data_IF_620252507512
#
_entry.id   IF_620252507512
#
_cell.length_a   1.000
_cell.length_b   1.000
_cell.length_c   1.000
_cell.angle_alpha   90.00
_cell.angle_beta   90.00
_cell.angle_gamma   90.00
#
_symmetry.space_group_name_H-M   'P 1'
#
loop_
_entity.id
_entity.type
_entity.pdbx_description
1 polymer ?
#
# COMPACT_ATOMS: atom_id res chain seq x y z
N UNK A 1 23.64 -60.26 65.68
CA UNK A 1 23.20 -60.26 64.61
C UNK A 1 23.30 -58.99 64.21
N UNK A 2 23.67 -57.76 63.51
CA UNK A 2 24.24 -56.60 63.34
C UNK A 2 24.04 -56.35 61.76
N UNK A 3 22.96 -55.92 61.17
CA UNK A 3 22.30 -55.31 59.95
C UNK A 3 22.79 -54.07 59.75
N UNK A 4 23.85 -53.96 58.66
CA UNK A 4 24.39 -52.14 58.25
C UNK A 4 23.13 -51.60 57.38
N UNK A 5 22.79 -50.36 57.60
CA UNK A 5 22.04 -49.45 57.34
C UNK A 5 22.90 -48.81 55.42
N UNK A 6 22.07 -48.93 54.86
CA UNK A 6 23.12 -48.55 53.74
C UNK A 6 22.04 -47.27 53.36
N UNK A 7 22.81 -46.46 53.67
CA UNK A 7 22.72 -44.89 53.33
C UNK A 7 22.32 -44.53 51.42
N UNK A 8 21.71 -44.27 51.16
CA UNK A 8 21.26 -43.67 50.12
C UNK A 8 21.79 -42.15 49.81
N UNK A 9 23.06 -41.73 49.08
CA UNK A 9 22.87 -40.22 48.41
C UNK A 9 21.82 -39.76 47.55
N UNK A 10 21.18 -39.83 47.46
CA UNK A 10 20.81 -38.71 45.99
C UNK A 10 21.48 -37.40 45.73
N UNK A 11 21.74 -37.64 44.62
CA UNK A 11 22.51 -36.58 43.58
C UNK A 11 21.27 -35.62 42.99
N UNK A 12 21.47 -34.28 43.76
CA UNK A 12 20.12 -33.63 43.32
C UNK A 12 21.06 -32.81 41.94
N UNK A 13 20.80 -33.05 40.73
CA UNK A 13 21.43 -32.91 39.33
C UNK A 13 20.14 -31.33 39.33
N UNK A 14 20.86 -30.36 39.44
CA UNK A 14 20.37 -28.79 39.27
C UNK A 14 20.22 -28.75 37.56
N UNK A 15 19.58 -28.65 36.87
CA UNK A 15 19.12 -28.39 35.23
C UNK A 15 19.05 -27.26 35.40
N UNK A 16 20.36 -26.29 34.93
CA UNK A 16 20.33 -24.54 34.73
C UNK A 16 19.79 -25.11 33.20
N UNK A 17 18.08 -24.40 33.55
CA UNK A 17 17.93 -24.02 31.92
C UNK A 17 18.50 -22.80 31.47
N UNK A 18 19.13 -22.80 30.31
CA UNK A 18 19.78 -21.79 30.12
C UNK A 18 17.81 -20.95 29.16
N UNK A 19 17.35 -20.14 29.71
CA UNK A 19 16.31 -19.11 28.80
C UNK A 19 17.33 -18.59 27.74
N UNK A 20 16.92 -18.49 26.77
CA UNK A 20 17.59 -17.38 25.77
C UNK A 20 17.23 -16.08 25.91
N UNK A 21 17.93 -14.83 26.69
CA UNK A 21 17.91 -13.76 26.89
C UNK A 21 17.40 -13.05 25.27
N UNK A 22 16.41 -13.23 24.21
CA UNK A 22 15.93 -12.28 23.23
C UNK A 22 16.36 -11.00 23.56
N UNK A 23 17.58 -10.17 23.60
CA UNK A 23 17.81 -8.83 23.47
C UNK A 23 17.33 -8.35 22.22
N UNK A 24 16.35 -8.02 22.41
CA UNK A 24 15.70 -7.33 21.02
C UNK A 24 16.40 -6.01 21.00
N UNK A 25 16.89 -5.31 19.89
CA UNK A 25 17.78 -4.69 19.60
C UNK A 25 16.83 -3.02 20.25
N UNK A 26 17.61 -2.45 21.06
CA UNK A 26 16.93 -1.32 21.21
C UNK A 26 17.06 -0.62 20.61
N UNK A 27 17.60 -0.41 19.29
CA UNK A 27 17.65 0.74 18.20
C UNK A 27 16.36 0.64 17.64
N UNK A 28 15.75 -0.54 17.57
CA UNK A 28 14.90 -0.95 16.50
C UNK A 28 13.06 -0.20 17.80
N UNK A 29 13.42 0.36 18.60
CA UNK A 29 12.56 0.82 19.59
C UNK A 29 12.46 2.53 19.17
N UNK A 30 13.75 3.15 19.12
CA UNK A 30 13.98 4.59 18.76
C UNK A 30 13.35 4.93 17.07
N UNK A 31 13.46 3.87 16.62
CA UNK A 31 13.09 4.08 14.95
C UNK A 31 11.66 4.13 14.63
N UNK A 32 10.92 3.55 15.73
CA UNK A 32 9.34 3.44 15.62
C UNK A 32 8.52 4.39 16.71
N UNK A 33 9.40 4.77 17.60
CA UNK A 33 8.98 6.08 18.35
C UNK A 33 9.09 7.32 17.32
N UNK A 34 10.05 7.49 16.39
CA UNK A 34 10.25 8.64 15.49
C UNK A 34 9.03 8.61 14.64
N UNK A 35 8.92 7.33 14.21
CA UNK A 35 7.73 6.71 12.76
C UNK A 35 6.19 7.42 13.84
N UNK A 36 6.09 6.86 14.82
CA UNK A 36 4.88 7.15 15.30
C UNK A 36 3.91 8.72 15.96
N UNK A 37 5.77 9.01 15.82
CA UNK A 37 5.35 11.22 16.53
C UNK A 37 5.36 11.99 14.95
N UNK A 38 5.64 11.11 14.28
CA UNK A 38 6.04 11.64 13.18
C UNK A 38 4.18 11.59 11.99
N UNK A 39 3.27 9.90 12.55
CA UNK A 39 2.39 10.26 11.79
C UNK A 39 1.20 10.71 12.84
N UNK A 40 1.65 11.19 13.97
CA UNK A 40 0.49 11.77 14.72
C UNK A 40 0.77 12.73 14.49
N UNK A 41 1.92 13.71 14.44
CA UNK A 41 1.68 14.84 13.53
C UNK A 41 1.04 15.07 12.18
N UNK A 42 1.44 13.64 11.21
CA UNK A 42 0.38 14.17 10.41
C UNK A 42 -1.28 13.62 10.61
N UNK A 43 -1.54 13.14 11.38
CA UNK A 43 -3.36 13.14 11.91
C UNK A 43 -3.48 14.27 12.04
N UNK A 44 -3.09 15.09 11.79
CA UNK A 44 -3.60 16.95 12.56
C UNK A 44 -3.64 17.89 11.56
N UNK A 45 -4.21 18.85 11.38
CA UNK A 45 -4.03 20.01 10.38
C UNK A 45 -2.73 20.52 10.80
N UNK A 46 -1.50 21.10 10.26
CA UNK A 46 -0.59 21.70 11.06
C UNK A 46 -0.22 23.10 9.89
N UNK A 47 0.64 24.00 10.70
CA UNK A 47 0.79 25.60 10.17
C UNK A 47 1.98 24.91 10.41
N UNK A 48 2.52 24.71 8.90
CA UNK A 48 4.50 24.97 8.55
C UNK A 48 4.57 26.35 8.16
N UNK A 49 5.77 26.76 8.08
CA UNK A 49 5.72 28.19 7.77
C UNK A 49 4.33 29.46 8.10
N UNK A 50 4.30 29.51 6.97
CA UNK A 50 2.92 30.79 6.65
C UNK A 50 1.77 29.64 6.12
N UNK A 51 1.77 29.06 5.60
CA UNK A 51 0.72 27.87 5.04
C UNK A 51 0.21 27.09 6.45
N UNK A 52 -0.91 26.76 6.06
CA UNK A 52 -2.00 25.49 7.01
C UNK A 52 -1.76 24.09 5.91
N UNK A 53 -1.24 23.17 6.44
CA UNK A 53 -1.05 21.94 5.78
C UNK A 53 -2.04 20.94 6.44
N UNK A 54 -3.33 20.40 6.02
CA UNK A 54 -4.03 19.36 6.43
C UNK A 54 -3.73 18.56 6.84
N UNK A 55 -4.54 17.76 7.27
CA UNK A 55 -3.88 16.39 7.98
C UNK A 55 -3.96 15.38 6.66
N UNK A 56 -2.71 14.41 6.66
CA UNK A 56 -2.26 13.65 5.60
C UNK A 56 -2.47 12.22 6.42
N UNK A 57 -2.26 11.35 5.42
CA UNK A 57 -2.62 9.93 5.78
C UNK A 57 -0.93 9.52 6.56
N UNK A 58 -0.69 8.73 7.05
CA UNK A 58 0.25 8.36 8.00
C UNK A 58 1.05 7.39 7.06
N UNK A 59 2.54 7.43 7.68
CA UNK A 59 3.52 6.87 6.53
C UNK A 59 3.57 5.59 6.78
N UNK A 60 4.40 4.30 6.10
CA UNK A 60 4.16 3.26 6.64
C UNK A 60 5.84 3.09 6.50
N UNK A 61 6.43 2.11 7.49
CA UNK A 61 7.54 2.15 7.57
C UNK A 61 8.04 0.85 7.22
N UNK A 62 9.40 1.26 5.79
CA UNK A 62 9.54 0.03 5.06
C UNK A 62 11.60 -0.36 5.90
N UNK A 63 11.57 -1.18 5.75
CA UNK A 63 12.97 -1.79 6.40
C UNK A 63 14.17 -1.41 5.08
N UNK A 64 13.30 -1.54 4.11
CA UNK A 64 14.33 -1.35 2.38
C UNK A 64 14.50 0.46 2.62
N UNK A 65 13.84 0.99 3.04
CA UNK A 65 13.82 2.51 2.72
C UNK A 65 14.85 2.77 4.53
N UNK A 66 15.71 2.06 5.20
CA UNK A 66 16.49 2.12 6.26
C UNK A 66 18.03 1.96 6.01
N UNK A 67 17.99 3.69 4.87
CA UNK A 67 19.57 3.56 4.52
C UNK A 67 20.35 3.64 5.46
N UNK A 68 22.00 3.34 5.51
CA UNK A 68 22.45 3.55 6.69
C UNK A 68 23.03 4.59 6.61
N UNK A 69 23.01 5.56 7.93
CA UNK A 69 24.17 6.38 8.02
C UNK A 69 25.00 7.52 7.45
N UNK A 70 26.16 6.39 7.08
CA UNK A 70 27.19 7.23 6.17
C UNK A 70 27.25 6.86 4.55
N UNK A 71 25.83 6.76 3.74
CA UNK A 71 25.30 6.19 3.05
C UNK A 71 25.87 7.65 1.57
N UNK A 72 26.84 7.26 0.68
CA UNK A 72 26.97 8.09 -0.28
C UNK A 72 26.98 7.35 -1.86
N UNK A 73 25.55 7.56 -2.70
CA UNK A 73 25.60 6.94 -3.64
C UNK A 73 24.19 7.60 -4.34
N UNK A 74 23.83 6.60 -5.38
CA UNK A 74 22.75 7.18 -6.39
C UNK A 74 21.43 6.91 -5.21
N UNK A 75 20.88 7.70 -4.46
CA UNK A 75 19.46 7.18 -3.41
C UNK A 75 18.82 6.42 -3.96
N UNK A 76 18.35 6.72 -5.54
CA UNK A 76 17.23 5.80 -6.48
C UNK A 76 17.80 4.28 -6.66
N UNK A 77 19.05 4.59 -6.94
CA UNK A 77 19.56 3.19 -7.25
C UNK A 77 19.79 2.15 -6.39
N UNK A 78 20.44 2.44 -4.75
CA UNK A 78 19.87 2.02 -3.92
C UNK A 78 18.93 1.55 -3.42
N UNK A 79 17.89 2.32 -3.45
CA UNK A 79 16.41 1.44 -3.17
C UNK A 79 16.25 0.60 -4.36
N UNK A 80 17.06 0.62 -5.52
CA UNK A 80 15.96 -0.16 -6.51
C UNK A 80 16.92 -1.58 -6.00
N UNK A 81 17.97 -1.80 -5.51
CA UNK A 81 19.08 -3.08 -5.71
C UNK A 81 18.65 -3.84 -3.93
N UNK A 82 18.03 -2.58 -2.93
CA UNK A 82 17.35 -3.05 -2.20
C UNK A 82 15.55 -3.16 -2.42
N UNK A 83 15.66 -3.88 -3.35
CA UNK A 83 13.81 -4.24 -3.80
C UNK A 83 12.35 -2.78 -3.95
N UNK A 84 13.21 -1.59 -3.42
CA UNK A 84 11.97 -0.78 -3.22
C UNK A 84 11.93 0.14 -4.69
N UNK A 85 11.11 0.42 -5.42
CA UNK A 85 10.86 1.39 -6.77
C UNK A 85 10.27 2.42 -6.01
N UNK A 86 11.03 3.71 -6.31
CA UNK A 86 10.46 5.17 -5.89
C UNK A 86 10.18 6.13 -7.07
N UNK A 87 9.13 6.88 -6.81
CA UNK A 87 9.04 7.86 -7.89
C UNK A 87 9.35 9.03 -7.14
N UNK A 88 9.51 9.34 -6.01
CA UNK A 88 10.03 10.37 -5.62
C UNK A 88 10.48 9.71 -3.95
N UNK A 89 11.75 9.78 -3.65
CA UNK A 89 12.45 10.16 -2.79
C UNK A 89 13.10 11.21 -1.58
N UNK A 90 13.00 11.54 -0.80
CA UNK A 90 13.76 12.81 0.09
C UNK A 90 14.57 11.92 1.64
N UNK A 91 15.61 12.11 1.53
CA UNK A 91 16.24 11.53 2.69
C UNK A 91 16.83 13.18 3.08
N UNK A 92 16.50 12.95 4.72
CA UNK A 92 17.14 14.03 5.61
C UNK A 92 18.11 13.32 6.73
N UNK A 93 19.37 13.68 6.34
CA UNK A 93 20.55 13.45 7.92
C UNK A 93 20.35 14.35 8.71
N UNK A 94 19.86 14.00 10.26
CA UNK A 94 20.07 14.63 11.16
C UNK A 94 21.29 14.32 12.03
N UNK A 95 22.00 15.66 12.66
CA UNK A 95 22.62 15.10 13.93
C UNK A 95 22.67 15.74 14.71
N UNK A 96 23.15 15.29 16.22
CA UNK A 96 23.15 15.78 17.50
C UNK A 96 21.76 15.20 17.91
N UNK A 97 21.21 14.14 17.63
CA UNK A 97 19.36 13.99 18.45
C UNK A 97 19.61 13.08 19.33
N UNK A 98 19.59 13.11 20.12
CA UNK A 98 20.13 12.32 21.49
C UNK A 98 18.59 10.81 21.31
N UNK A 99 17.94 11.71 21.10
CA UNK A 99 16.47 10.62 20.89
C UNK A 99 15.59 10.50 19.79
N UNK A 100 14.42 9.83 19.81
CA UNK A 100 13.51 10.30 19.12
C UNK A 100 12.21 11.51 19.07
N UNK A 101 12.43 12.08 20.23
CA UNK A 101 11.87 13.46 20.67
C UNK A 101 12.91 14.57 20.31
N UNK A 102 13.95 14.41 20.00
CA UNK A 102 14.96 15.52 19.79
C UNK A 102 14.62 15.65 18.80
N UNK A 103 15.15 14.20 17.40
CA UNK A 103 14.93 13.96 16.41
C UNK A 103 13.17 14.19 15.59
N UNK A 104 12.70 14.17 16.41
CA UNK A 104 10.87 14.51 16.03
C UNK A 104 11.29 16.06 15.85
N UNK A 105 11.20 16.96 17.29
CA UNK A 105 11.44 18.11 17.08
C UNK A 105 12.24 19.05 16.00
N UNK A 106 13.51 18.24 15.83
CA UNK A 106 14.36 18.62 15.16
C UNK A 106 13.57 18.75 13.25
N UNK A 107 12.30 17.63 13.06
CA UNK A 107 12.25 17.37 11.76
C UNK A 107 11.09 18.16 11.49
N UNK A 108 10.69 18.51 12.25
CA UNK A 108 9.18 19.57 12.91
C UNK A 108 9.23 20.79 12.30
N UNK A 109 10.29 21.49 13.08
CA UNK A 109 10.98 22.35 12.54
C UNK A 109 11.20 22.92 11.27
N UNK A 110 12.36 22.05 11.00
CA UNK A 110 12.98 22.31 9.73
C UNK A 110 12.42 21.69 8.40
N UNK A 111 11.47 20.75 8.48
CA UNK A 111 11.45 19.99 7.35
C UNK A 111 9.76 19.73 7.31
N UNK A 112 9.13 20.60 8.28
CA UNK A 112 7.46 20.37 8.39
C UNK A 112 6.95 20.51 6.99
N UNK A 113 7.00 20.98 6.11
CA UNK A 113 6.66 20.44 4.56
C UNK A 113 6.51 19.60 4.07
N UNK A 114 7.89 18.81 4.17
CA UNK A 114 8.18 17.49 4.27
C UNK A 114 7.17 16.20 4.69
N UNK A 115 7.34 16.81 5.75
CA UNK A 115 6.41 15.49 6.64
C UNK A 115 5.15 15.60 6.26
N UNK A 116 4.46 17.10 6.26
CA UNK A 116 3.36 16.65 5.72
C UNK A 116 2.87 16.80 4.00
N UNK A 117 4.13 16.46 3.70
CA UNK A 117 3.29 16.30 2.06
C UNK A 117 2.93 14.49 1.51
N UNK A 118 2.12 14.97 1.05
CA UNK A 118 0.87 13.81 1.13
C UNK A 118 1.17 12.96 0.07
N UNK A 119 2.18 12.99 -0.87
CA UNK A 119 3.02 12.53 -1.89
C UNK A 119 3.72 11.42 -1.45
N UNK A 120 3.88 11.43 -0.34
CA UNK A 120 4.51 10.61 0.74
C UNK A 120 4.15 9.72 1.75
N UNK A 121 4.49 8.17 1.15
CA UNK A 121 3.76 7.43 1.73
C UNK A 121 4.01 6.10 2.70
N UNK A 122 5.54 5.79 2.65
CA UNK A 122 6.83 5.22 3.04
C UNK A 122 7.77 6.15 3.62
N UNK A 123 8.15 5.52 5.06
CA UNK A 123 9.10 6.21 5.11
C UNK A 123 10.10 4.59 5.82
N UNK A 124 11.58 5.35 5.62
CA UNK A 124 12.64 4.33 6.26
C UNK A 124 13.02 5.28 7.52
N UNK A 125 13.90 4.71 8.37
CA UNK A 125 14.66 5.19 9.91
C UNK A 125 15.59 4.26 10.03
N UNK A 126 16.64 5.35 10.22
CA UNK A 126 18.45 4.41 10.42
C UNK A 126 18.86 5.15 11.67
N UNK A 127 19.10 4.65 12.92
CA UNK A 127 19.78 5.35 13.48
C UNK A 127 21.08 5.19 14.55
N UNK A 128 22.28 5.59 14.09
CA UNK A 128 23.45 5.42 14.67
C UNK A 128 24.02 6.14 15.90
N UNK A 129 24.55 6.23 16.85
CA UNK A 129 24.12 7.50 17.84
C UNK A 129 23.56 8.32 17.99
N UNK A 130 24.02 9.53 17.96
CA UNK A 130 22.93 11.20 17.73
C UNK A 130 22.63 11.59 16.32
N UNK A 131 23.39 10.31 15.34
CA UNK A 131 22.58 10.62 14.09
C UNK A 131 21.52 9.59 13.38
N UNK A 132 20.58 10.83 12.97
CA UNK A 132 19.21 9.88 12.45
C UNK A 132 19.80 10.31 10.59
N UNK A 133 19.23 8.90 9.92
CA UNK A 133 18.46 8.95 8.67
C UNK A 133 17.05 8.76 8.34
N UNK A 134 16.15 9.45 7.82
CA UNK A 134 14.61 9.58 7.59
C UNK A 134 14.56 9.73 5.94
N UNK A 135 13.68 8.72 5.58
CA UNK A 135 13.85 8.62 3.91
C UNK A 135 12.08 8.13 3.95
N UNK A 136 11.61 9.74 3.71
CA UNK A 136 10.50 9.92 2.76
C UNK A 136 10.72 9.18 1.31
N UNK A 137 9.64 8.53 1.09
CA UNK A 137 9.39 7.52 -0.52
C UNK A 137 8.09 7.78 -0.59
N UNK A 138 8.11 7.95 -1.96
CA UNK A 138 6.72 8.11 -2.33
C UNK A 138 7.07 6.85 -3.47
N UNK A 139 6.65 5.14 -3.28
CA UNK A 139 6.72 4.31 -4.22
C UNK A 139 5.62 4.68 -5.26
N UNK A 140 6.43 3.75 -6.12
CA UNK A 140 5.97 3.50 -7.82
C UNK A 140 5.30 2.77 -7.80
N UNK A 141 4.27 2.93 -7.68
CA UNK A 141 3.23 2.18 -7.59
C UNK A 141 2.72 1.69 -6.10
N UNK A 142 2.45 2.49 -5.27
CA UNK A 142 1.97 2.02 -3.93
C UNK A 142 0.86 3.20 -3.58
N UNK A 143 -0.34 2.12 -3.71
CA UNK A 143 -1.51 2.50 -2.79
C UNK A 143 -1.32 1.00 -1.56
N UNK A 144 -1.81 1.92 -0.43
CA UNK A 144 -1.70 0.81 1.04
C UNK A 144 -2.40 0.01 0.70
N UNK A 145 -2.23 -1.54 1.16
CA UNK A 145 -2.86 -2.50 1.03
C UNK A 145 -3.78 -2.53 2.02
N UNK A 146 -3.86 -1.99 3.23
CA UNK A 146 -5.12 -1.86 4.13
C UNK A 146 -6.14 -1.09 3.67
N UNK A 147 -6.22 -0.66 2.77
CA UNK A 147 -7.75 0.02 1.98
C UNK A 147 -8.00 -0.85 1.11
N UNK A 148 -8.03 -2.07 1.10
CA UNK A 148 -8.81 -2.94 0.17
C UNK A 148 -10.07 -3.04 1.08
N UNK A 149 -10.60 -3.44 1.52
CA UNK A 149 -12.11 -3.06 1.77
C UNK A 149 -12.97 -1.84 1.93
N UNK A 150 -12.30 -0.81 2.21
CA UNK A 150 -12.74 0.77 1.98
C UNK A 150 -12.71 1.04 0.51
N UNK A 151 -11.22 0.45 -0.13
CA UNK A 151 -11.36 1.17 -1.85
C UNK A 151 -12.98 0.59 -2.61
N UNK A 152 -13.00 -0.84 -2.60
CA UNK A 152 -14.17 -1.14 -3.08
C UNK A 152 -15.97 -0.25 -2.93
N UNK A 153 -16.31 -0.05 -1.59
CA UNK A 153 -17.10 1.07 -1.05
C UNK A 153 -17.22 2.38 -2.07
N UNK A 154 -15.63 3.03 -1.86
CA UNK A 154 -15.12 3.88 -1.72
C UNK A 154 -15.15 4.32 -3.90
N UNK A 155 -14.93 2.98 -4.39
CA UNK A 155 -15.04 2.91 -5.93
C UNK A 155 -16.38 3.19 -6.54
N UNK A 156 -17.04 1.92 -6.18
CA UNK A 156 -18.63 2.26 -6.00
C UNK A 156 -19.26 3.42 -6.25
N UNK A 157 -18.99 3.88 -4.98
CA UNK A 157 -19.73 5.59 -5.07
C UNK A 157 -19.30 5.91 -6.25
N UNK A 158 -17.86 6.82 -5.94
CA UNK A 158 -17.42 7.68 -7.69
C UNK A 158 -18.11 6.61 -9.05
N UNK A 159 -17.78 5.81 -9.07
CA UNK A 159 -18.56 5.23 -10.44
C UNK A 159 -19.64 5.66 -10.14
N UNK A 160 -20.69 5.20 -9.56
CA UNK A 160 -21.84 6.01 -9.53
C UNK A 160 -21.98 7.47 -9.77
N UNK A 161 -21.61 8.29 -8.99
CA UNK A 161 -21.27 9.52 -9.09
C UNK A 161 -21.27 9.77 -10.26
N UNK A 162 -20.03 8.83 -11.21
CA UNK A 162 -19.93 9.16 -12.67
C UNK A 162 -21.17 9.05 -13.46
N UNK A 163 -21.75 8.40 -13.44
CA UNK A 163 -23.01 7.11 -13.88
C UNK A 163 -24.25 8.07 -14.24
N UNK A 164 -24.27 9.06 -13.06
CA UNK A 164 -25.66 9.99 -12.53
C UNK A 164 -25.58 11.10 -13.67
N UNK A 165 -24.28 11.02 -14.29
CA UNK A 165 -24.50 12.32 -14.84
C UNK A 165 -24.14 11.89 -16.38
N UNK A 166 -24.58 12.50 -17.70
CA UNK A 166 -24.18 12.18 -19.30
C UNK A 166 -23.09 12.95 -19.57
N UNK A 167 -22.61 12.04 -20.34
CA UNK A 167 -20.91 12.66 -20.77
C UNK A 167 -20.22 11.90 -22.01
N UNK A 168 -19.56 12.12 -22.52
CA UNK A 168 -18.97 12.10 -23.85
C UNK A 168 -18.16 11.22 -23.23
N UNK A 169 -17.68 9.88 -24.27
CA UNK A 169 -16.97 8.83 -24.04
C UNK A 169 -16.24 9.21 -25.74
N UNK A 170 -14.84 10.10 -25.67
CA UNK A 170 -14.29 10.32 -26.79
C UNK A 170 -15.46 10.98 -28.01
N UNK A 171 -16.20 10.08 -29.09
CA UNK A 171 -17.05 10.95 -29.62
C UNK A 171 -18.39 10.73 -29.42
N UNK A 172 -18.60 9.25 -28.55
CA UNK A 172 -19.80 9.09 -28.04
C UNK A 172 -20.77 9.33 -27.07
N UNK A 173 -21.71 10.10 -27.08
CA UNK A 173 -22.31 10.70 -26.02
C UNK A 173 -23.62 9.42 -25.40
N UNK A 174 -23.16 9.63 -23.85
CA UNK A 174 -24.13 8.49 -23.44
C UNK A 174 -24.62 9.36 -22.33
N UNK A 175 -26.04 8.75 -22.15
CA UNK A 175 -26.97 9.68 -20.85
C UNK A 175 -26.39 9.20 -19.59
N UNK A 176 -26.90 9.90 -18.37
CA UNK A 176 -27.14 8.82 -17.28
C UNK A 176 -27.57 7.81 -17.25
N UNK A 177 -26.87 6.35 -16.72
CA UNK A 177 -27.10 5.17 -16.48
C UNK A 177 -27.41 5.17 -15.04
N UNK A 178 -28.04 4.21 -14.84
CA UNK A 178 -28.49 3.75 -13.28
C UNK A 178 -26.98 3.15 -12.44
N UNK A 179 -27.07 3.51 -11.47
CA UNK A 179 -26.63 2.86 -10.31
C UNK A 179 -25.61 1.60 -10.35
N UNK A 180 -24.73 1.26 -10.30
CA UNK A 180 -24.82 -0.48 -9.76
C UNK A 180 -24.50 -0.53 -8.73
N UNK A 181 -25.01 -2.29 -8.46
CA UNK A 181 -24.67 -2.88 -6.90
C UNK A 181 -23.46 -3.80 -7.18
N UNK A 182 -22.77 -3.85 -6.05
CA UNK A 182 -21.37 -4.57 -6.03
C UNK A 182 -22.00 -6.08 -5.88
N UNK A 183 -21.00 -6.95 -6.37
CA UNK A 183 -21.33 -7.91 -6.51
C UNK A 183 -19.88 -8.72 -6.03
N UNK A 184 -20.05 -9.67 -5.12
CA UNK A 184 -18.46 -10.27 -4.28
C UNK A 184 -18.23 -10.56 -5.17
N UNK A 185 -18.74 -11.76 -6.21
CA UNK A 185 -17.76 -12.39 -7.17
C UNK A 185 -16.93 -11.79 -8.83
N UNK A 186 -17.99 -10.59 -8.93
CA UNK A 186 -16.83 -10.08 -9.65
C UNK A 186 -15.73 -8.85 -9.10
N UNK A 187 -15.88 -8.87 -7.81
CA UNK A 187 -14.66 -8.24 -6.89
C UNK A 187 -13.46 -9.48 -6.58
N UNK A 188 -13.97 -10.61 -6.26
CA UNK A 188 -13.00 -11.40 -6.43
C UNK A 188 -12.65 -11.93 -7.79
N UNK A 189 -12.61 -11.77 -8.97
CA UNK A 189 -12.36 -12.31 -10.52
C UNK A 189 -11.62 -10.58 -10.71
N UNK A 190 -11.91 -9.53 -10.56
CA UNK A 190 -11.17 -8.20 -10.39
C UNK A 190 -10.32 -8.50 -9.48
N UNK A 191 -9.99 -9.34 -8.35
CA UNK A 191 -8.94 -9.11 -7.80
C UNK A 191 -7.94 -10.15 -7.67
N UNK A 192 -8.03 -11.38 -8.37
CA UNK A 192 -7.59 -12.96 -8.92
C UNK A 192 -6.64 -11.55 -10.10
N UNK A 193 -7.51 -11.34 -10.81
CA UNK A 193 -6.52 -10.86 -12.19
C UNK A 193 -5.51 -9.56 -11.83
N UNK A 194 -5.94 -8.69 -10.98
CA UNK A 194 -5.70 -7.42 -10.24
C UNK A 194 -3.86 -8.22 -9.54
N UNK A 195 -4.44 -9.18 -8.77
CA UNK A 195 -2.62 -10.35 -8.41
C UNK A 195 -1.97 -10.95 -9.49
N UNK A 196 -2.88 -11.41 -10.43
CA UNK A 196 -2.21 -12.25 -11.49
C UNK A 196 -0.99 -11.29 -12.45
N UNK A 197 -1.71 -9.77 -12.61
CA UNK A 197 -1.05 -9.09 -12.94
C UNK A 197 -0.06 -8.33 -12.55
N UNK A 198 -0.22 -8.24 -11.32
CA UNK A 198 1.05 -7.77 -10.03
C UNK A 198 2.21 -8.74 -10.16
N UNK A 199 1.61 -10.05 -9.84
CA UNK A 199 2.52 -10.95 -9.54
C UNK A 199 3.27 -11.76 -10.77
N UNK A 200 2.92 -11.44 -12.15
CA UNK A 200 3.58 -11.95 -13.30
C UNK A 200 3.97 -11.33 -14.36
N UNK A 201 4.21 -9.52 -13.63
CA UNK A 201 4.71 -8.45 -14.52
C UNK A 201 3.73 -8.18 -16.04
N UNK A 202 2.58 -8.33 -15.89
CA UNK A 202 1.55 -8.00 -17.18
C UNK A 202 0.92 -6.82 -17.09
N UNK A 203 0.62 -6.75 -18.11
CA UNK A 203 -0.95 -5.84 -18.23
C UNK A 203 -1.52 -5.89 -19.60
N UNK A 204 -2.53 -7.02 -19.71
CA UNK A 204 -3.63 -7.57 -20.41
C UNK A 204 -4.61 -8.11 -19.94
N UNK A 205 -5.55 -8.10 -20.82
CA UNK A 205 -7.30 -8.64 -20.61
C UNK A 205 -6.79 -10.27 -20.08
N UNK A 206 -6.27 -10.59 -21.09
CA UNK A 206 -6.29 -12.06 -20.67
C UNK A 206 -5.06 -12.50 -19.48
N UNK A 207 -5.19 -13.77 -18.73
CA UNK A 207 -4.38 -13.57 -18.39
C UNK A 207 -3.40 -14.81 -19.10
N UNK A 208 -2.11 -14.73 -18.30
CA UNK A 208 -0.81 -15.60 -19.29
C UNK A 208 -1.06 -17.39 -19.77
N UNK A 209 -1.98 -17.94 -18.75
CA UNK A 209 -2.93 -18.93 -19.11
C UNK A 209 -4.05 -18.93 -20.25
N UNK A 210 -4.19 -18.18 -20.42
CA UNK A 210 -5.70 -17.51 -21.44
C UNK A 210 -6.39 -17.39 -20.88
N UNK A 211 -6.88 -17.42 -19.74
CA UNK A 211 -7.85 -16.98 -18.85
C UNK A 211 -8.79 -15.69 -19.29
N UNK A 212 -9.84 -15.83 -19.82
CA UNK A 212 -10.48 -14.45 -19.97
C UNK A 212 -11.50 -14.02 -19.05
N UNK A 213 -11.83 -12.50 -18.96
CA UNK A 213 -12.75 -11.93 -17.81
C UNK A 213 -13.76 -12.81 -17.22
N UNK A 214 -14.69 -13.39 -18.43
CA UNK A 214 -15.52 -14.27 -18.38
C UNK A 214 -15.09 -15.51 -17.38
N UNK A 215 -14.06 -16.14 -17.67
CA UNK A 215 -13.80 -17.11 -17.42
C UNK A 215 -13.09 -16.94 -15.68
N UNK A 216 -12.75 -16.10 -15.52
CA UNK A 216 -12.42 -15.74 -14.17
C UNK A 216 -14.10 -15.32 -13.13
N UNK A 217 -14.49 -14.38 -14.17
CA UNK A 217 -15.98 -14.42 -13.23
C UNK A 217 -16.68 -15.46 -12.71
N UNK A 218 -17.14 -16.46 -13.91
CA UNK A 218 -17.59 -17.92 -14.02
C UNK A 218 -17.04 -18.65 -12.77
N UNK A 219 -15.06 -18.50 -12.73
CA UNK A 219 -15.13 -19.32 -11.38
C UNK A 219 -14.83 -18.51 -10.27
N UNK A 220 -15.30 -17.40 -9.90
CA UNK A 220 -15.51 -16.71 -8.98
C UNK A 220 -17.18 -16.83 -8.52
N UNK A 221 -17.90 -17.60 -9.15
CA UNK A 221 -19.81 -17.78 -9.22
C UNK A 221 -20.60 -16.81 -9.71
N UNK A 222 -20.08 -15.97 -10.85
CA UNK A 222 -20.85 -15.29 -11.04
C UNK A 222 -21.68 -15.65 -12.33
N UNK A 223 -23.32 -14.99 -12.67
CA UNK A 223 -23.42 -16.62 -13.41
C UNK A 223 -24.61 -15.33 -14.15
N UNK A 224 -23.81 -14.19 -14.66
CA UNK A 224 -24.22 -13.44 -15.85
C UNK A 224 -23.44 -13.88 -16.90
N UNK A 225 -24.35 -13.20 -17.72
CA UNK A 225 -23.93 -13.51 -19.35
C UNK A 225 -23.40 -11.99 -20.01
N UNK A 226 -23.68 -11.15 -19.89
CA UNK A 226 -22.53 -9.73 -19.86
C UNK A 226 -21.85 -9.40 -18.95
N UNK A 227 -20.77 -9.06 -19.50
CA UNK A 227 -19.43 -8.97 -18.77
C UNK A 227 -18.64 -7.57 -19.88
N UNK A 228 -18.08 -6.60 -19.22
CA UNK A 228 -17.12 -6.11 -19.29
C UNK A 228 -16.14 -5.78 -18.61
N UNK A 229 -14.72 -5.29 -18.81
CA UNK A 229 -13.53 -5.06 -18.08
C UNK A 229 -12.99 -3.59 -17.95
N UNK A 230 -12.77 -3.18 -17.21
CA UNK A 230 -11.31 -2.19 -17.33
C UNK A 230 -10.35 -2.42 -16.76
N UNK A 231 -9.38 -1.73 -17.04
CA UNK A 231 -7.77 -2.24 -16.27
C UNK A 231 -6.94 -1.07 -16.43
N UNK A 232 -6.20 -0.80 -15.46
CA UNK A 232 -5.60 0.03 -15.12
C UNK A 232 -3.86 -0.09 -14.25
N UNK A 233 -3.30 0.45 -14.54
CA UNK A 233 -1.71 0.42 -14.01
C UNK A 233 -1.12 1.92 -13.65
N UNK A 234 -0.31 1.68 -12.35
CA UNK A 234 0.34 2.55 -11.95
C UNK A 234 -0.69 3.82 -11.05
N UNK A 235 -1.89 3.74 -11.07
CA UNK A 235 -2.42 4.26 -10.53
C UNK A 235 -2.51 4.08 -8.88
N UNK A 236 -2.19 5.30 -8.07
CA UNK A 236 -2.37 5.01 -6.53
C UNK A 236 -3.83 5.22 -5.91
N UNK A 237 -4.63 5.45 -6.14
CA UNK A 237 -5.63 5.77 -5.52
C UNK A 237 -6.54 5.09 -6.80
N UNK A 238 -8.22 4.68 -6.01
CA UNK A 238 -9.63 4.91 -6.70
C UNK A 238 -9.44 5.87 -7.40
N UNK A 239 -9.66 7.04 -7.04
CA UNK A 239 -9.94 8.52 -7.95
C UNK A 239 -8.82 8.56 -8.79
N UNK A 240 -7.73 7.77 -9.15
CA UNK A 240 -7.24 8.10 -9.95
C UNK A 240 -7.27 7.15 -11.37
N UNK A 241 -7.56 5.99 -10.47
CA UNK A 241 -8.14 5.03 -11.79
C UNK A 241 -9.36 5.35 -12.36
N UNK A 242 -10.24 5.68 -11.97
CA UNK A 242 -11.69 6.11 -12.23
C UNK A 242 -11.34 7.25 -13.28
N UNK A 243 -10.62 8.25 -12.56
CA UNK A 243 -10.45 9.67 -13.56
C UNK A 243 -9.82 8.76 -14.83
N UNK A 244 -8.77 8.16 -15.07
CA UNK A 244 -7.98 7.31 -16.12
C UNK A 244 -8.90 6.48 -16.99
N UNK A 245 -9.75 5.90 -16.21
CA UNK A 245 -10.80 5.26 -17.06
C UNK A 245 -11.95 6.18 -17.78
N UNK A 246 -11.95 7.22 -17.18
CA UNK A 246 -13.03 7.77 -17.84
C UNK A 246 -12.87 9.11 -18.75
N UNK A 247 -11.13 9.00 -18.84
CA UNK A 247 -10.16 9.90 -19.97
C UNK A 247 -10.45 9.03 -20.97
N UNK A 248 -10.62 7.67 -20.94
CA UNK A 248 -10.40 6.65 -22.44
C UNK A 248 -11.11 6.52 -22.80
N UNK A 249 -11.80 6.56 -24.13
CA UNK A 249 -13.12 6.35 -24.84
C UNK A 249 -13.94 5.22 -24.22
N UNK A 250 -13.05 3.34 -24.94
CA UNK A 250 -13.18 2.65 -24.28
C UNK A 250 -13.68 2.28 -23.05
N UNK A 251 -12.92 2.23 -22.05
CA UNK A 251 -12.89 2.43 -20.64
C UNK A 251 -14.18 3.00 -19.84
N UNK A 252 -14.22 4.20 -20.49
CA UNK A 252 -15.69 5.62 -20.59
C UNK A 252 -17.02 4.81 -21.20
N UNK A 253 -16.96 4.24 -21.97
CA UNK A 253 -18.00 3.53 -22.65
C UNK A 253 -18.35 2.62 -21.85
N UNK A 254 -17.50 1.92 -21.33
CA UNK A 254 -17.52 0.27 -20.52
C UNK A 254 -18.17 0.67 -19.14
N UNK A 255 -17.96 1.87 -18.42
CA UNK A 255 -18.54 2.81 -17.13
C UNK A 255 -19.74 3.58 -17.60
N UNK A 256 -20.14 3.92 -18.78
CA UNK A 256 -21.55 4.14 -18.93
C UNK A 256 -22.23 3.55 -19.38
N UNK A 257 -21.94 2.36 -19.90
CA UNK A 257 -22.98 1.36 -20.04
C UNK A 257 -24.31 1.34 -19.49
N UNK A 258 -25.50 1.40 -19.89
CA UNK A 258 -26.82 1.16 -19.36
C UNK A 258 -26.84 -0.22 -19.13
N UNK A 259 -26.65 -1.58 -19.76
CA UNK A 259 -26.42 -2.90 -19.38
C UNK A 259 -26.08 -3.44 -18.76
N UNK A 260 -25.11 -2.75 -18.22
CA UNK A 260 -24.14 -3.23 -16.67
C UNK A 260 -25.66 -2.77 -15.46
N UNK A 261 -25.46 -3.74 -14.66
CA UNK A 261 -26.27 -3.36 -12.88
C UNK A 261 -25.24 -3.78 -11.95
N UNK A 262 -24.11 -4.43 -12.39
CA UNK A 262 -23.03 -4.73 -10.58
C UNK A 262 -22.03 -4.22 -11.57
N UNK A 263 -21.18 -4.48 -10.37
CA UNK A 263 -19.95 -4.29 -10.55
C UNK A 263 -18.76 -5.11 -9.54
N UNK A 264 -17.75 -5.67 -9.64
CA UNK A 264 -16.89 -5.63 -8.99
C UNK A 264 -15.46 -5.11 -9.13
N UNK A 265 -14.19 -4.37 -8.16
CA UNK A 265 -13.06 -3.99 -8.39
C UNK A 265 -12.40 -4.29 -7.32
N UNK A 266 -10.85 -4.14 -7.65
CA UNK A 266 -9.95 -4.37 -6.66
C UNK A 266 -8.67 -4.23 -7.38
N UNK A 267 -7.62 -3.59 -6.71
CA UNK A 267 -6.10 -3.57 -6.50
C UNK A 267 -5.36 -4.39 -6.45
N UNK A 268 -4.48 -4.72 -7.10
CA UNK A 268 -2.95 -5.48 -6.42
C UNK A 268 -1.84 -4.48 -6.54
N UNK A 269 -0.83 -4.98 -5.86
CA UNK A 269 0.55 -4.42 -5.73
C UNK A 269 1.72 -5.78 -5.76
N UNK A 270 2.78 -5.04 -6.69
CA UNK A 270 3.84 -6.05 -6.01
C UNK A 270 5.19 -4.81 -6.74
N UNK A 271 6.19 -4.93 -5.67
CA UNK A 271 7.69 -3.64 -5.89
C UNK A 271 7.69 -4.38 -6.90
N UNK A 272 8.09 -5.48 -7.28
CA UNK A 272 9.05 -5.68 -8.35
C UNK A 272 8.55 -5.84 -9.56
N UNK A 273 6.64 -5.50 -10.29
CA UNK A 273 6.26 -5.21 -11.08
C UNK A 273 6.97 -3.99 -12.06
N UNK A 274 6.74 -3.68 -13.25
CA UNK A 274 6.94 -2.69 -13.96
C UNK A 274 6.30 -1.37 -13.53
N UNK A 275 4.20 -1.58 -13.28
CA UNK A 275 3.93 -0.54 -12.94
C UNK A 275 3.25 -0.68 -11.36
N UNK A 276 4.01 -1.88 -10.12
CA UNK A 276 3.52 -1.86 -9.41
C UNK A 276 2.49 -1.67 -8.74
N UNK A 277 1.61 -0.92 -9.22
CA UNK A 277 -0.18 -1.37 -8.67
C UNK A 277 -1.07 -1.63 -10.06
N UNK A 278 -1.95 -2.48 -10.09
CA UNK A 278 -2.79 -2.78 -10.97
C UNK A 278 -4.12 -3.14 -10.68
N UNK A 279 -5.19 -2.61 -11.44
CA UNK A 279 -6.15 -2.08 -11.41
C UNK A 279 -7.01 -2.79 -12.35
N UNK A 280 -8.01 -3.70 -11.63
CA UNK A 280 -9.16 -4.09 -12.21
C UNK A 280 -10.82 -3.76 -11.56
N UNK A 281 -11.89 -3.38 -12.82
CA UNK A 281 -13.15 -3.28 -12.41
C UNK A 281 -13.31 -4.12 -13.39
N UNK A 282 -14.46 -5.09 -12.75
CA UNK A 282 -15.54 -5.80 -13.81
C UNK A 282 -16.90 -5.65 -13.45
N UNK A 283 -17.24 -5.16 -15.05
CA UNK A 283 -19.19 -5.25 -15.07
C UNK A 283 -19.58 -5.80 -15.39
N UNK A 284 -21.03 -5.90 -14.79
CA UNK A 284 -21.94 -7.12 -14.80
C UNK A 284 -23.27 -7.34 -15.09
N UNK A 285 -23.58 -7.76 -16.18
CA UNK A 285 -25.48 -8.03 -15.99
C UNK A 285 -25.90 -9.60 -15.60
N UNK A 286 -27.02 -9.72 -15.37
CA UNK A 286 -27.27 -11.19 -14.73
C UNK A 286 -27.84 -11.68 -16.46
#
# INVERSE_FOLDING_TARGET
MRHPVRSCRFVSLCLLTLLPLFTSPVHARGEGQLVEAINDFRSQSRRCEWRTVRATPPLVLRSSLGLPIGFRGGLRETLQDAGYQARAVRSIRLTDARDAEEAFDMLADEHCAALLDNQYADIGVNRVGDEWRVVLAQPMGGTRMSDVGSTDKTLLAQVNAARAQPRMCGRQRFAAARPLSWSAALGTAAQSHSRSMARDNYFAHRDPDGRSTSDRAKSAGFRGRKLGENIAAGQRSPSQALHDWLASPGHCANLMNPMFTQMGAASASDSRSDAGVYWTMVLGAP
#
